data_IF_323037538953
#
_entry.id   IF_323037538953
#
_cell.length_a   1.000
_cell.length_b   1.000
_cell.length_c   1.000
_cell.angle_alpha   90.00
_cell.angle_beta   90.00
_cell.angle_gamma   90.00
#
_symmetry.space_group_name_H-M   'P 1'
#
loop_
_entity.id
_entity.type
_entity.pdbx_description
1 polymer ?
#
# COMPACT_ATOMS: atom_id res chain seq x y z
N UNK A 1 -9.25 7.46 18.54
CA UNK A 1 -8.81 7.16 19.92
C UNK A 1 -9.82 5.55 20.07
N UNK A 2 -9.67 5.50 21.49
CA UNK A 2 -10.62 4.46 21.58
C UNK A 2 -12.12 4.75 21.70
N UNK A 3 -12.76 4.12 21.36
CA UNK A 3 -14.42 4.44 21.47
C UNK A 3 -15.21 3.33 22.31
N UNK A 4 -15.62 3.67 24.05
CA UNK A 4 -16.68 3.30 24.94
C UNK A 4 -17.60 3.07 24.48
N UNK A 5 -18.57 2.31 25.08
CA UNK A 5 -19.97 1.73 24.83
C UNK A 5 -20.50 1.41 26.37
N UNK A 6 -20.97 1.82 27.06
CA UNK A 6 -21.69 0.81 28.60
C UNK A 6 -23.28 0.92 28.42
N UNK A 7 -23.65 0.40 28.48
CA UNK A 7 -25.47 0.20 28.54
C UNK A 7 -26.26 1.06 28.01
N UNK A 8 -25.54 1.23 26.53
CA UNK A 8 -26.07 1.78 25.41
C UNK A 8 -27.36 1.27 24.60
N UNK A 9 -28.34 1.36 25.02
CA UNK A 9 -29.52 0.97 24.67
C UNK A 9 -29.90 1.68 23.25
N UNK A 10 -30.00 0.56 22.01
CA UNK A 10 -30.47 0.89 20.60
C UNK A 10 -31.70 0.02 19.96
N UNK A 11 -32.15 0.83 19.11
CA UNK A 11 -33.13 -0.08 18.83
C UNK A 11 -32.91 -1.20 17.38
N UNK A 12 -33.51 -2.14 17.34
CA UNK A 12 -32.78 -3.46 16.92
C UNK A 12 -32.98 -3.50 15.01
N UNK A 13 -34.06 -2.18 14.76
CA UNK A 13 -33.94 -1.67 13.74
C UNK A 13 -32.63 -0.76 12.63
N UNK A 14 -31.41 -0.45 14.36
CA UNK A 14 -30.09 0.35 13.76
C UNK A 14 -28.97 -1.60 13.67
N UNK A 15 -29.66 -2.48 13.50
CA UNK A 15 -28.72 -3.35 13.33
C UNK A 15 -28.09 -3.64 11.87
N UNK A 16 -27.15 -3.37 11.66
CA UNK A 16 -26.97 -3.36 10.07
C UNK A 16 -27.56 -4.68 9.16
N UNK A 17 -28.08 -4.41 8.27
CA UNK A 17 -28.83 -5.20 6.97
C UNK A 17 -30.13 -5.66 8.28
N UNK A 18 -30.88 -5.11 9.41
CA UNK A 18 -32.19 -5.35 10.05
C UNK A 18 -31.86 -6.50 11.03
N UNK A 19 -33.05 -7.12 11.78
CA UNK A 19 -33.11 -7.72 12.88
C UNK A 19 -32.46 -9.58 12.65
N UNK A 20 -33.01 -9.31 11.02
CA UNK A 20 -32.38 -10.91 10.53
C UNK A 20 -31.05 -10.98 10.36
N UNK A 21 -30.44 -9.83 10.11
CA UNK A 21 -28.80 -10.01 10.41
C UNK A 21 -28.25 -10.23 11.55
N UNK A 22 -29.08 -10.33 12.88
CA UNK A 22 -27.72 -10.35 13.46
C UNK A 22 -27.52 -11.42 13.90
N UNK A 23 -26.29 -11.45 14.53
CA UNK A 23 -24.85 -12.55 14.75
C UNK A 23 -24.33 -12.48 13.35
N UNK A 24 -24.66 -12.09 11.98
CA UNK A 24 -24.36 -11.93 10.71
C UNK A 24 -22.62 -11.07 10.29
N UNK A 25 -22.52 -9.67 11.86
CA UNK A 25 -21.81 -9.20 11.39
C UNK A 25 -20.09 -9.28 11.33
N UNK A 26 -19.50 -10.59 11.42
CA UNK A 26 -18.54 -11.23 11.02
C UNK A 26 -18.26 -11.09 9.54
N UNK A 27 -19.11 -12.42 8.73
CA UNK A 27 -19.16 -12.51 7.57
C UNK A 27 -19.49 -11.30 6.47
N UNK A 28 -20.27 -10.37 7.49
CA UNK A 28 -20.39 -9.18 6.34
C UNK A 28 -19.41 -8.27 6.39
N UNK A 29 -18.58 -8.27 7.79
CA UNK A 29 -17.21 -7.38 7.27
C UNK A 29 -16.46 -8.35 6.48
N UNK A 30 -16.21 -9.29 6.15
CA UNK A 30 -15.23 -9.90 6.10
C UNK A 30 -15.45 -9.71 4.31
N UNK A 31 -17.06 -10.07 3.74
CA UNK A 31 -16.94 -9.33 2.57
C UNK A 31 -16.78 -8.32 2.16
N UNK A 32 -16.96 -7.43 2.96
CA UNK A 32 -16.69 -6.28 2.47
C UNK A 32 -15.04 -5.52 2.45
N UNK A 33 -14.60 -5.85 3.31
CA UNK A 33 -13.53 -5.96 3.54
C UNK A 33 -12.22 -6.74 2.25
N UNK A 34 -13.04 -7.58 1.82
CA UNK A 34 -11.71 -7.72 0.43
C UNK A 34 -12.40 -7.54 -0.78
N UNK A 35 -13.02 -6.73 -0.86
CA UNK A 35 -12.66 -5.93 -2.04
C UNK A 35 -12.34 -4.33 -2.05
N UNK A 36 -12.18 -3.99 -0.86
CA UNK A 36 -11.11 -2.75 -0.27
C UNK A 36 -10.39 -3.31 -0.39
N UNK A 37 -9.71 -4.56 0.30
CA UNK A 37 -8.01 -5.46 0.09
C UNK A 37 -8.21 -5.51 -1.37
N UNK A 38 -8.52 -5.65 -2.24
CA UNK A 38 -8.31 -6.26 -3.45
C UNK A 38 -8.00 -4.83 -4.25
N UNK A 39 -9.03 -4.20 -4.19
CA UNK A 39 -7.88 -2.44 -4.64
C UNK A 39 -7.92 -1.49 -4.47
N UNK A 40 -8.65 -0.99 -3.18
CA UNK A 40 -7.72 0.14 -2.73
C UNK A 40 -6.29 0.08 -2.20
N UNK A 41 -5.76 -0.42 -1.45
CA UNK A 41 -4.24 -0.73 -0.59
C UNK A 41 -3.41 -0.85 -1.92
N UNK A 42 -3.54 -1.76 -2.48
CA UNK A 42 -2.63 -2.37 -3.86
C UNK A 42 -2.52 -0.95 -4.67
N UNK A 43 -3.87 -0.45 -5.21
CA UNK A 43 -3.61 0.71 -5.62
C UNK A 43 -2.91 2.27 -5.15
N UNK A 44 -3.21 2.10 -4.16
CA UNK A 44 -2.61 2.95 -3.29
C UNK A 44 -1.05 2.68 -3.03
N UNK A 45 -0.89 1.43 -3.08
CA UNK A 45 0.83 1.26 -2.72
C UNK A 45 0.79 1.61 -4.44
N UNK A 46 0.87 1.07 -5.28
CA UNK A 46 1.33 1.22 -6.54
C UNK A 46 1.66 2.75 -7.07
N UNK A 47 0.38 3.57 -6.61
CA UNK A 47 0.72 4.93 -6.65
C UNK A 47 1.59 5.80 -5.88
N UNK A 48 2.27 4.99 -4.70
CA UNK A 48 3.40 5.51 -3.58
C UNK A 48 4.99 4.92 -4.76
N UNK A 49 5.00 3.69 -5.14
CA UNK A 49 5.91 3.30 -6.23
C UNK A 49 6.32 4.16 -7.09
N UNK A 50 5.22 4.29 -7.83
CA UNK A 50 5.09 5.73 -8.91
C UNK A 50 6.10 6.83 -8.66
N UNK A 51 5.34 7.58 -7.35
CA UNK A 51 5.60 8.52 -6.66
C UNK A 51 6.88 8.87 -6.16
N UNK A 52 7.22 7.50 -5.84
CA UNK A 52 8.79 7.32 -5.51
C UNK A 52 9.97 7.30 -7.02
N UNK A 53 9.22 6.42 -8.06
CA UNK A 53 10.23 6.84 -9.19
C UNK A 53 10.40 8.08 -9.74
N UNK A 54 9.23 8.19 -9.65
CA UNK A 54 8.80 9.60 -10.36
C UNK A 54 9.80 10.92 -9.63
N UNK A 55 9.71 11.34 -8.47
CA UNK A 55 10.32 12.60 -7.44
C UNK A 55 11.77 11.77 -7.59
N UNK A 56 12.13 10.31 -6.93
CA UNK A 56 13.96 10.17 -6.84
C UNK A 56 14.77 10.54 -8.41
N UNK A 57 13.78 9.79 -9.17
CA UNK A 57 14.34 10.17 -11.21
C UNK A 57 14.63 11.38 -11.22
N UNK A 58 13.36 12.44 -10.96
CA UNK A 58 13.81 13.61 -11.28
C UNK A 58 15.02 14.72 -10.45
N UNK A 59 14.69 14.28 -9.17
CA UNK A 59 16.05 14.98 -8.13
C UNK A 59 17.22 14.02 -8.48
N UNK A 60 17.36 13.42 -8.66
CA UNK A 60 18.75 12.28 -9.35
C UNK A 60 19.23 13.45 -10.28
N UNK A 61 18.50 13.81 -11.24
CA UNK A 61 19.05 14.33 -12.81
C UNK A 61 19.37 15.87 -12.19
N UNK A 62 18.51 16.37 -11.15
CA UNK A 62 18.81 18.16 -11.19
C UNK A 62 20.12 18.04 -9.99
N UNK A 63 20.05 17.31 -8.87
CA UNK A 63 21.14 17.27 -7.97
C UNK A 63 21.96 17.06 -8.31
N UNK A 64 23.35 17.49 -8.39
CA UNK A 64 24.65 17.57 -8.70
C UNK A 64 25.56 17.39 -7.13
N UNK A 65 26.73 16.39 -7.22
CA UNK A 65 27.46 16.33 -6.27
C UNK A 65 29.06 16.08 -7.11
N UNK A 66 29.93 16.11 -6.85
CA UNK A 66 31.02 16.18 -7.54
C UNK A 66 31.40 16.90 -9.02
N UNK A 67 30.94 17.79 -9.11
CA UNK A 67 30.80 18.37 -10.92
C UNK A 67 29.64 17.89 -11.87
N UNK A 68 29.30 16.09 -11.34
CA UNK A 68 27.81 15.90 -11.97
C UNK A 68 26.89 15.43 -11.48
N UNK A 69 25.49 15.59 -12.23
CA UNK A 69 24.30 15.05 -12.18
C UNK A 69 24.31 13.51 -11.21
N UNK A 70 23.67 13.85 -9.73
CA UNK A 70 23.51 12.31 -9.18
C UNK A 70 23.52 10.93 -10.11
N UNK A 71 22.49 11.01 -10.86
CA UNK A 71 22.36 10.47 -11.49
C UNK A 71 22.83 9.34 -12.88
N UNK A 72 24.36 10.12 -12.59
CA UNK A 72 25.31 9.53 -13.41
C UNK A 72 26.14 8.40 -12.09
N UNK A 73 25.92 8.50 -11.05
CA UNK A 73 26.56 7.74 -10.20
C UNK A 73 26.15 6.36 -10.15
N UNK A 74 26.87 4.74 -10.11
CA UNK A 74 26.03 3.39 -10.55
C UNK A 74 25.19 3.36 -9.13
N UNK A 75 26.01 3.45 -7.77
CA UNK A 75 25.28 3.32 -6.58
C UNK A 75 23.77 4.08 -6.84
N UNK A 76 23.56 5.44 -7.28
CA UNK A 76 22.32 5.98 -7.29
C UNK A 76 21.48 5.10 -8.70
N UNK A 77 22.34 4.60 -9.70
CA UNK A 77 21.37 4.16 -11.32
C UNK A 77 21.27 2.71 -10.38
N UNK A 78 21.84 2.13 -9.39
CA UNK A 78 21.29 0.76 -8.95
C UNK A 78 19.43 0.84 -8.47
N UNK A 79 19.74 1.77 -7.39
CA UNK A 79 18.20 2.20 -7.00
C UNK A 79 17.48 2.63 -7.34
N UNK A 80 17.58 3.83 -8.50
CA UNK A 80 16.76 3.96 -9.80
C UNK A 80 16.41 2.56 -10.16
N UNK A 81 17.13 2.03 -10.94
CA UNK A 81 16.62 0.79 -11.58
C UNK A 81 15.57 -0.08 -10.90
N UNK A 82 15.88 -0.49 -9.66
CA UNK A 82 15.37 -1.37 -8.89
C UNK A 82 13.80 -0.57 -8.51
N UNK A 83 13.95 0.97 -8.03
CA UNK A 83 12.39 1.48 -7.81
C UNK A 83 11.63 1.35 -9.61
N UNK A 84 12.35 1.56 -10.59
CA UNK A 84 11.62 1.77 -12.15
C UNK A 84 11.36 0.42 -12.11
N UNK A 85 11.88 -0.87 -11.87
CA UNK A 85 11.47 -2.16 -12.27
C UNK A 85 10.47 -2.37 -11.09
N UNK A 86 10.40 -2.34 -10.07
CA UNK A 86 9.55 -2.15 -9.17
C UNK A 86 8.04 -1.68 -9.67
N UNK A 87 8.24 -0.23 -9.60
CA UNK A 87 6.77 0.38 -10.23
C UNK A 87 6.44 0.00 -11.66
N UNK A 88 6.73 -0.83 -12.18
CA UNK A 88 6.49 -1.64 -13.71
C UNK A 88 5.90 -2.34 -12.96
N UNK A 89 6.33 -4.07 -12.43
CA UNK A 89 5.78 -5.14 -11.94
C UNK A 89 4.69 -4.71 -11.11
N UNK A 90 4.43 -3.78 -10.33
CA UNK A 90 3.66 -3.28 -9.29
C UNK A 90 2.14 -2.86 -9.99
N UNK A 91 2.34 -1.95 -11.24
CA UNK A 91 1.41 -1.90 -11.84
C UNK A 91 0.98 -2.59 -12.96
N UNK A 92 1.56 -3.80 -13.69
CA UNK A 92 1.45 -4.73 -13.70
C UNK A 92 0.16 -5.83 -13.38
N UNK A 93 0.80 -5.82 -12.03
CA UNK A 93 0.06 -6.57 -10.60
C UNK A 93 -0.86 -5.63 -10.61
N UNK A 94 -1.54 -4.71 -11.15
CA UNK A 94 -2.54 -3.76 -10.18
C UNK A 94 -3.42 -4.01 -11.88
N UNK A 95 -2.91 -3.85 -12.81
CA UNK A 95 -3.78 -3.64 -14.02
C UNK A 95 -4.42 -5.30 -14.21
N UNK A 96 -3.57 -6.22 -14.04
CA UNK A 96 -4.24 -7.96 -13.71
C UNK A 96 -5.52 -8.54 -12.85
N UNK A 97 -5.05 -7.55 -11.71
CA UNK A 97 -6.23 -7.76 -10.82
C UNK A 97 -7.73 -7.12 -11.00
N UNK A 98 -7.36 -5.80 -11.60
CA UNK A 98 -9.10 -5.16 -11.70
C UNK A 98 -9.45 -5.57 -12.62
N UNK A 99 -8.24 -6.03 -14.16
CA UNK A 99 -9.20 -7.24 -15.22
C UNK A 99 -9.69 -7.99 -14.85
N UNK A 100 -9.73 -8.83 -13.83
CA UNK A 100 -10.13 -10.34 -13.12
C UNK A 100 -11.35 -9.60 -12.49
N UNK A 101 -11.59 -8.67 -11.85
CA UNK A 101 -12.86 -7.89 -11.04
C UNK A 101 -13.97 -7.22 -12.09
N UNK A 102 -13.23 -6.66 -13.37
CA UNK A 102 -13.86 -6.36 -14.21
C UNK A 102 -14.72 -7.38 -15.12
N UNK A 103 -14.07 -8.77 -15.06
CA UNK A 103 -14.74 -10.02 -15.54
C UNK A 103 -15.50 -10.86 -15.06
N UNK A 104 -15.82 -9.94 -13.64
CA UNK A 104 -16.41 -10.43 -12.27
C UNK A 104 -16.06 -11.54 -11.47
N UNK A 105 -14.66 -12.17 -11.56
CA UNK A 105 -13.86 -13.24 -10.26
C UNK A 105 -13.72 -12.23 -9.32
N UNK A 106 -13.58 -12.76 -8.04
CA UNK A 106 -13.45 -12.75 -6.96
C UNK A 106 -12.44 -13.40 -6.19
N UNK A 107 -11.02 -13.16 -6.35
CA UNK A 107 -10.07 -14.25 -6.20
C UNK A 107 -9.34 -13.85 -4.75
N UNK A 108 -9.98 -14.55 -3.72
CA UNK A 108 -9.61 -13.65 -2.67
C UNK A 108 -8.29 -13.90 -1.93
N UNK A 109 -7.98 -15.18 -2.04
CA UNK A 109 -6.13 -15.22 -2.06
C UNK A 109 -5.40 -14.21 -2.64
N UNK A 110 -5.48 -14.21 -3.86
CA UNK A 110 -4.45 -13.52 -4.67
C UNK A 110 -5.15 -11.95 -4.21
N UNK A 111 -6.38 -11.66 -3.82
CA UNK A 111 -6.29 -10.25 -3.30
C UNK A 111 -5.94 -9.74 -2.27
N UNK A 112 -5.35 -11.11 -1.05
CA UNK A 112 -4.63 -11.05 -0.32
C UNK A 112 -3.52 -10.71 -0.37
N UNK A 113 -2.73 -11.94 -1.42
CA UNK A 113 -1.25 -11.54 -1.54
C UNK A 113 -0.53 -10.85 -2.31
N UNK A 114 -1.67 -9.53 -3.10
CA UNK A 114 -1.56 -8.25 -3.60
C UNK A 114 -1.67 -7.48 -2.85
N UNK A 115 -2.59 -7.04 -1.78
CA UNK A 115 -2.40 -5.99 -0.37
C UNK A 115 -1.29 -6.71 0.51
N UNK A 116 -0.63 -8.05 0.59
CA UNK A 116 0.14 -8.15 1.49
C UNK A 116 2.08 -7.48 0.69
N UNK A 117 1.67 -7.83 -0.63
CA UNK A 117 3.26 -7.45 -0.95
C UNK A 117 2.92 -6.37 -1.77
N UNK A 118 2.61 -5.34 -1.90
CA UNK A 118 2.52 -4.96 -3.00
C UNK A 118 2.57 -3.07 -2.18
N UNK A 119 2.17 -3.61 -0.65
CA UNK A 119 2.12 -2.73 0.75
C UNK A 119 4.00 -2.48 1.24
N UNK A 120 4.12 -3.82 1.25
CA UNK A 120 5.71 -3.93 2.05
C UNK A 120 6.57 -3.55 0.86
N UNK A 121 6.32 -4.01 -0.55
CA UNK A 121 7.14 -3.24 -1.61
C UNK A 121 7.08 -1.81 -1.58
N UNK A 122 6.33 -1.39 -1.78
CA UNK A 122 5.90 0.15 -1.77
C UNK A 122 6.27 0.86 -0.50
N UNK A 123 6.45 0.52 1.01
CA UNK A 123 7.19 1.04 1.89
C UNK A 123 9.04 0.44 1.49
N UNK A 124 9.31 -0.05 0.43
CA UNK A 124 10.92 -0.50 0.33
C UNK A 124 11.14 0.70 -0.16
N UNK A 125 10.38 0.63 -1.83
CA UNK A 125 10.43 1.71 -2.47
C UNK A 125 10.64 3.00 -1.89
N UNK A 126 9.98 3.18 -0.90
CA UNK A 126 9.59 4.66 -0.34
C UNK A 126 11.05 4.75 0.21
N UNK A 127 11.46 3.68 0.59
CA UNK A 127 13.01 3.53 1.37
C UNK A 127 14.11 4.04 0.60
N UNK A 128 14.14 3.02 -0.60
CA UNK A 128 15.20 3.28 -1.68
C UNK A 128 15.26 4.85 -2.24
N UNK A 129 13.90 4.96 -2.35
CA UNK A 129 13.83 6.57 -2.89
C UNK A 129 14.25 7.88 -1.88
N UNK A 130 14.22 7.80 -0.71
CA UNK A 130 14.95 8.07 0.67
C UNK A 130 16.58 8.05 0.28
N UNK A 131 16.33 6.99 0.02
CA UNK A 131 18.57 7.27 0.05
C UNK A 131 19.34 7.89 -1.07
N UNK A 132 17.90 7.64 -2.09
CA UNK A 132 18.72 8.91 -3.36
C UNK A 132 18.51 9.88 -3.28
N UNK A 133 17.14 10.91 -2.15
CA UNK A 133 17.42 11.42 -2.15
C UNK A 133 18.01 12.32 -0.88
N UNK A 134 18.71 11.70 -0.09
CA UNK A 134 19.44 11.36 0.59
C UNK A 134 19.41 12.14 1.98
N UNK A 135 19.71 13.81 2.74
CA UNK A 135 19.48 14.70 3.60
C UNK A 135 17.82 15.39 3.17
N UNK A 136 17.76 15.29 1.64
CA UNK A 136 16.09 15.88 1.34
C UNK A 136 15.50 14.91 1.52
N UNK A 137 15.54 13.52 1.40
CA UNK A 137 15.06 12.70 2.15
C UNK A 137 14.23 12.35 3.35
N UNK A 138 15.12 12.91 4.63
CA UNK A 138 14.85 13.13 5.90
C UNK A 138 14.71 14.23 6.32
N UNK A 139 14.70 15.86 5.57
CA UNK A 139 14.21 16.70 6.01
C UNK A 139 12.86 17.03 6.34
N UNK A 140 12.27 17.49 7.23
CA UNK A 140 10.48 17.61 7.23
C UNK A 140 10.55 19.21 6.84
N UNK A 141 9.14 18.89 6.29
CA UNK A 141 8.91 20.07 5.78
C UNK A 141 7.84 19.88 4.32
N UNK A 142 7.39 20.69 3.86
CA UNK A 142 6.23 20.36 2.48
C UNK A 142 6.63 19.69 1.37
N UNK A 143 7.97 19.79 1.24
CA UNK A 143 8.73 19.81 -0.39
C UNK A 143 9.22 18.12 0.20
N UNK A 144 9.15 17.52 1.35
CA UNK A 144 9.48 15.95 1.19
C UNK A 144 8.46 15.08 1.30
N UNK A 145 7.43 15.05 0.08
CA UNK A 145 6.76 13.77 -0.44
C UNK A 145 7.05 12.22 0.00
N UNK A 146 8.61 12.18 -0.13
CA UNK A 146 8.75 10.71 0.01
C UNK A 146 8.76 10.29 1.49
N UNK A 147 9.30 11.28 2.36
CA UNK A 147 9.77 10.91 3.77
C UNK A 147 8.39 10.71 4.82
N UNK A 148 7.40 11.82 4.10
CA UNK A 148 5.71 11.58 4.60
C UNK A 148 5.22 9.75 4.60
N UNK A 149 5.38 9.81 2.95
CA UNK A 149 5.13 8.58 2.19
C UNK A 149 5.51 6.87 3.21
N UNK A 150 6.68 7.17 3.48
CA UNK A 150 7.88 6.28 4.09
C UNK A 150 6.90 6.51 5.80
N UNK A 151 6.80 7.43 6.38
CA UNK A 151 6.28 7.27 7.77
C UNK A 151 5.30 7.04 7.70
N UNK A 152 4.00 6.77 6.72
CA UNK A 152 2.72 6.44 6.39
C UNK A 152 2.63 5.15 6.01
N UNK A 153 3.47 4.76 5.68
CA UNK A 153 3.69 3.17 5.07
C UNK A 153 2.98 2.23 5.87
N UNK A 154 3.17 2.14 7.39
CA UNK A 154 2.98 1.12 8.37
C UNK A 154 1.15 1.03 8.63
N UNK A 155 0.53 2.18 8.15
CA UNK A 155 -0.93 1.96 8.20
C UNK A 155 -1.15 1.30 7.12
N UNK A 156 -0.72 1.38 5.63
CA UNK A 156 -1.24 0.13 4.71
C UNK A 156 -1.10 -1.49 5.15
N UNK A 157 0.19 -1.61 5.88
CA UNK A 157 0.32 -2.92 6.18
C UNK A 157 -0.14 -3.26 7.40
N UNK A 158 -1.10 -2.74 8.56
CA UNK A 158 -1.74 -2.83 9.54
C UNK A 158 -3.37 -3.07 9.30
N UNK A 159 -3.69 -2.22 8.25
CA UNK A 159 -5.29 -2.10 7.99
C UNK A 159 -5.75 -3.18 6.80
N UNK A 160 -7.13 -3.61 7.22
CA UNK A 160 -7.74 -4.81 6.47
C UNK A 160 -7.18 -5.72 6.71
N UNK A 161 -6.58 -6.44 8.07
CA UNK A 161 -5.92 -7.94 8.07
C UNK A 161 -4.22 -7.21 8.17
N UNK A 162 -3.74 -7.17 9.15
CA UNK A 162 -2.28 -6.96 8.97
C UNK A 162 -1.24 -7.47 8.08
N UNK A 163 -0.20 -7.28 7.81
CA UNK A 163 -0.04 -8.43 6.44
C UNK A 163 0.74 -9.92 7.47
N UNK A 164 1.58 -9.71 8.62
CA UNK A 164 1.46 -11.03 9.15
C UNK A 164 0.49 -11.64 9.63
N UNK A 165 -0.84 -11.54 9.58
CA UNK A 165 -2.31 -12.47 9.88
C UNK A 165 -2.30 -12.65 8.40
N UNK A 166 -2.06 -11.69 7.50
CA UNK A 166 -2.85 -12.14 5.93
C UNK A 166 -1.70 -12.95 5.27
N UNK A 167 -0.33 -13.29 5.63
CA UNK A 167 0.52 -14.22 5.27
C UNK A 167 0.42 -15.62 5.36
N UNK A 168 -0.64 -15.69 6.98
CA UNK A 168 -1.03 -16.84 7.87
C UNK A 168 -1.73 -17.24 6.76
N UNK A 169 -2.83 -16.47 6.23
CA UNK A 169 -4.22 -16.86 6.32
C UNK A 169 -3.84 -17.34 4.61
N UNK A 170 -2.91 -16.81 4.09
CA UNK A 170 -2.60 -17.48 2.08
C UNK A 170 -1.88 -18.51 2.55
N UNK A 171 -1.41 -19.20 3.47
CA UNK A 171 -0.77 -20.17 4.16
C UNK A 171 -1.73 -21.08 4.44
N UNK A 172 -2.46 -21.60 5.22
CA UNK A 172 -3.43 -22.10 5.67
C UNK A 172 -4.76 -22.14 5.14
N UNK A 173 -5.12 -21.00 4.43
CA UNK A 173 -6.64 -20.98 3.52
C UNK A 173 -6.69 -21.50 2.52
N UNK A 174 -5.71 -22.26 2.14
CA UNK A 174 -6.62 -23.26 0.95
C UNK A 174 -7.44 -24.66 1.06
#
# INVERSE_FOLDING_TARGET
GPIVGRDVVIDADEIIGGAECAGQGWRMLMEQLAGGRAVSLPAGAVGGIRAAAAASGAYARVRQQFGMPIAEMEGIQEKLAEIAAMAYLSEAARVYALSALDNGEQPPVVSAVWKAYLTELSREQAKNAMDVMAGAGVMQGPNNVIGRGYCSAPVAITVEGANIMTRSLITFGQ
#
